data_IF_602286281481
#
_entry.id   IF_602286281481
#
_cell.length_a   1.000
_cell.length_b   1.000
_cell.length_c   1.000
_cell.angle_alpha   90.00
_cell.angle_beta   90.00
_cell.angle_gamma   90.00
#
_symmetry.space_group_name_H-M   'P 1'
#
loop_
_entity.id
_entity.type
_entity.pdbx_description
1 polymer ?
#
# COMPACT_ATOMS: atom_id res chain seq x y z
N UNK A 1 6.14 -24.10 8.13
CA UNK A 1 7.22 -22.52 8.53
C UNK A 1 6.28 -21.36 8.40
N UNK A 2 6.53 -20.12 9.93
CA UNK A 2 5.49 -19.50 10.03
C UNK A 2 5.49 -18.75 9.10
N UNK A 3 4.29 -17.93 8.20
CA UNK A 3 4.07 -17.35 7.19
C UNK A 3 3.14 -15.97 7.51
N UNK A 4 3.92 -14.82 7.13
CA UNK A 4 3.46 -13.71 7.51
C UNK A 4 2.87 -12.91 6.17
N UNK A 5 1.55 -12.31 6.55
CA UNK A 5 0.97 -11.47 5.58
C UNK A 5 1.60 -9.64 5.34
N UNK A 6 2.34 -10.10 4.18
CA UNK A 6 2.85 -7.74 4.30
C UNK A 6 1.91 -7.47 3.26
N UNK A 7 2.00 -6.03 2.66
CA UNK A 7 1.35 -5.25 2.21
C UNK A 7 1.99 -4.51 1.25
N UNK A 8 1.30 -4.15 -0.23
CA UNK A 8 1.79 -3.63 -0.94
C UNK A 8 0.57 -2.57 -1.54
N UNK A 9 0.62 -0.87 -1.08
CA UNK A 9 -0.41 -0.09 -1.71
C UNK A 9 0.10 0.31 -3.18
N UNK A 10 -0.81 0.50 -3.96
CA UNK A 10 -0.21 1.60 -5.62
C UNK A 10 -1.42 2.30 -5.80
N UNK A 11 -1.61 2.48 -7.68
CA UNK A 11 -1.96 3.05 -8.56
C UNK A 11 -2.85 1.79 -9.20
N UNK A 12 -3.68 2.42 -9.79
CA UNK A 12 -4.61 1.10 -10.53
C UNK A 12 -3.69 0.81 -11.67
N UNK A 13 -3.17 1.33 -12.38
CA UNK A 13 -2.29 0.98 -13.79
C UNK A 13 -1.14 0.10 -13.15
N UNK A 14 -0.54 -0.37 -11.97
CA UNK A 14 0.63 -0.67 -11.44
C UNK A 14 -0.21 -2.17 -11.45
N UNK A 15 -1.36 -1.73 -10.33
CA UNK A 15 -2.33 -3.12 -9.65
C UNK A 15 -2.71 -3.74 -10.90
N UNK A 16 -2.68 -3.36 -12.22
CA UNK A 16 -3.34 -4.02 -13.19
C UNK A 16 -1.97 -5.43 -14.08
N UNK A 17 -0.98 -4.46 -13.64
CA UNK A 17 0.29 -5.47 -14.21
C UNK A 17 0.46 -6.14 -12.88
N UNK A 18 0.88 -5.86 -12.02
CA UNK A 18 0.76 -7.06 -10.28
C UNK A 18 0.20 -7.85 -10.74
N UNK A 19 -1.29 -7.97 -10.67
CA UNK A 19 -2.28 -8.96 -11.34
C UNK A 19 -1.78 -10.05 -11.76
N UNK A 20 -1.12 -9.57 -13.33
CA UNK A 20 -1.25 -10.41 -14.59
C UNK A 20 0.30 -11.08 -13.73
N UNK A 21 1.61 -10.07 -13.71
CA UNK A 21 2.96 -10.70 -13.50
C UNK A 21 3.31 -10.22 -12.13
N UNK A 22 2.49 -10.67 -10.96
CA UNK A 22 3.47 -9.81 -9.51
C UNK A 22 4.13 -9.47 -9.85
N UNK A 23 4.72 -8.95 -8.56
CA UNK A 23 6.06 -7.87 -7.90
C UNK A 23 7.31 -8.06 -8.74
N UNK A 24 7.93 -6.57 -9.06
CA UNK A 24 8.73 -6.81 -9.43
C UNK A 24 10.20 -6.58 -8.56
N UNK A 25 10.94 -6.98 -8.60
CA UNK A 25 12.08 -6.62 -7.62
C UNK A 25 12.63 -5.88 -7.02
N UNK A 26 12.77 -5.03 -6.53
CA UNK A 26 12.86 -3.93 -5.27
C UNK A 26 11.66 -3.22 -5.25
N UNK A 27 10.35 -4.38 -5.10
CA UNK A 27 8.95 -3.50 -4.85
C UNK A 27 9.19 -3.70 -3.31
N UNK A 28 8.93 -2.22 -3.07
CA UNK A 28 8.60 -1.74 -1.54
C UNK A 28 7.35 -2.78 -0.93
N UNK A 29 7.25 -3.75 0.37
CA UNK A 29 6.09 -4.04 0.97
C UNK A 29 6.00 -3.51 2.15
N UNK A 30 4.95 -3.51 3.29
CA UNK A 30 4.80 -2.99 4.26
C UNK A 30 4.33 -3.91 5.47
N UNK A 31 4.89 -3.88 6.70
CA UNK A 31 4.42 -5.16 7.63
C UNK A 31 3.00 -5.08 8.12
N UNK A 32 2.14 -3.49 7.73
CA UNK A 32 0.81 -3.01 8.07
C UNK A 32 -0.09 -2.53 6.94
N UNK A 33 -1.05 -2.63 6.89
CA UNK A 33 -1.59 -2.19 6.23
C UNK A 33 -1.55 -0.97 5.77
N UNK A 34 -1.83 0.29 6.96
CA UNK A 34 -2.20 1.32 6.82
C UNK A 34 -0.64 1.98 6.53
N UNK A 35 0.69 1.28 6.58
CA UNK A 35 1.73 2.21 6.33
C UNK A 35 1.82 2.04 4.42
N UNK A 36 1.20 0.86 3.69
CA UNK A 36 0.75 0.55 2.38
C UNK A 36 -0.22 2.10 1.76
N UNK A 37 -1.17 1.72 2.59
CA UNK A 37 -2.65 2.90 2.35
C UNK A 37 -1.43 4.51 2.16
N UNK A 38 -0.57 4.41 3.20
CA UNK A 38 -0.32 6.19 3.27
C UNK A 38 0.67 6.20 1.99
N UNK A 39 1.62 5.34 1.73
CA UNK A 39 2.52 5.53 0.93
C UNK A 39 2.45 5.18 -0.39
N UNK A 40 1.42 3.78 -0.70
CA UNK A 40 1.56 3.46 -1.84
C UNK A 40 0.17 3.66 -2.63
N UNK A 41 -0.98 3.72 -1.60
CA UNK A 41 -1.85 4.40 -2.45
C UNK A 41 -3.14 3.29 -2.29
N UNK A 42 -4.31 3.19 -2.88
CA UNK A 42 -5.60 2.66 -2.83
C UNK A 42 -5.61 1.32 -3.19
N UNK A 43 -4.93 0.99 -4.24
CA UNK A 43 -4.65 -0.41 -4.32
C UNK A 43 -3.92 -1.07 -3.66
N UNK A 44 -4.26 -1.89 -3.04
CA UNK A 44 -4.06 -2.73 -1.78
C UNK A 44 -3.67 -3.85 -1.88
N UNK A 45 -2.62 -5.16 -2.06
CA UNK A 45 -2.39 -6.43 -2.26
C UNK A 45 -1.63 -6.94 -0.70
N UNK A 46 -2.55 -7.90 -0.21
CA UNK A 46 -2.05 -8.37 0.99
C UNK A 46 -1.13 -9.98 0.35
N UNK A 47 0.43 -9.77 0.41
CA UNK A 47 1.15 -10.83 0.30
C UNK A 47 1.67 -11.63 1.18
N UNK A 48 1.87 -12.76 0.55
CA UNK A 48 2.31 -14.22 1.75
C UNK A 48 3.96 -14.02 1.44
N UNK A 49 4.86 -14.16 2.82
CA UNK A 49 6.04 -14.37 2.64
C UNK A 49 6.12 -15.46 3.90
N UNK A 50 7.31 -15.72 3.86
CA UNK A 50 7.94 -16.69 4.90
C UNK A 50 8.97 -15.87 5.78
N UNK A 51 8.27 -15.75 7.05
CA UNK A 51 8.84 -14.78 8.30
C UNK A 51 10.05 -14.83 8.72
N UNK A 52 10.81 -16.24 8.82
CA UNK A 52 12.16 -15.85 8.84
C UNK A 52 12.95 -15.62 7.63
N UNK A 53 12.41 -15.26 6.83
CA UNK A 53 13.40 -14.41 5.56
C UNK A 53 12.93 -13.02 5.21
N UNK A 54 11.85 -12.07 6.48
CA UNK A 54 11.56 -11.32 6.14
C UNK A 54 12.41 -10.16 6.95
N UNK A 55 13.00 -9.18 6.52
CA UNK A 55 13.77 -8.27 7.38
C UNK A 55 13.20 -7.40 8.09
N UNK A 56 14.30 -7.16 9.17
CA UNK A 56 13.40 -6.56 10.48
C UNK A 56 12.20 -5.38 9.96
N UNK A 57 12.45 -4.59 9.81
CA UNK A 57 11.89 -3.45 9.22
C UNK A 57 10.45 -3.28 8.91
N UNK A 58 9.90 -2.14 9.33
CA UNK A 58 8.57 -2.26 8.87
C UNK A 58 8.03 -2.02 7.38
N UNK A 59 8.84 -1.42 6.62
CA UNK A 59 8.66 -1.59 5.68
C UNK A 59 10.31 -2.37 4.59
N UNK A 60 9.86 -3.02 3.85
CA UNK A 60 11.56 -3.59 2.63
C UNK A 60 11.09 -4.23 1.64
N UNK A 61 12.42 -4.56 0.86
CA UNK A 61 11.95 -4.56 -0.87
C UNK A 61 12.48 -5.83 -0.84
N UNK A 62 11.46 -6.49 -1.83
CA UNK A 62 11.69 -7.50 -2.46
C UNK A 62 13.45 -8.19 -3.11
N UNK A 63 13.84 -8.91 -2.45
CA UNK A 63 15.33 -9.03 -3.17
C UNK A 63 15.28 -10.07 -4.52
N UNK A 64 14.02 -9.96 -5.36
CA UNK A 64 13.66 -11.05 -6.19
C UNK A 64 12.50 -10.65 -7.00
N UNK A 65 11.94 -11.13 -7.48
CA UNK A 65 10.47 -11.04 -8.31
C UNK A 65 9.80 -12.06 -7.07
N UNK A 66 8.49 -11.54 -6.88
CA UNK A 66 7.55 -12.28 -6.45
C UNK A 66 5.99 -12.11 -6.84
N UNK A 67 5.82 -13.61 -7.40
CA UNK A 67 5.07 -14.14 -8.18
C UNK A 67 3.36 -13.64 -7.67
N UNK A 68 2.78 -13.35 -8.66
CA UNK A 68 1.49 -13.25 -8.52
C UNK A 68 0.63 -14.51 -7.93
N UNK A 69 1.23 -15.74 -7.79
CA UNK A 69 0.45 -16.75 -6.61
C UNK A 69 0.77 -16.42 -5.57
N UNK A 70 1.77 -15.34 -4.73
CA UNK A 70 1.81 -15.13 -3.50
C UNK A 70 1.17 -14.23 -3.01
N UNK A 71 -0.03 -13.65 -3.77
CA UNK A 71 -1.07 -13.04 -3.60
C UNK A 71 -2.09 -13.64 -3.36
N UNK A 72 -2.33 -13.34 -1.68
CA UNK A 72 -3.25 -13.75 -1.00
C UNK A 72 -4.59 -12.39 -1.03
N UNK A 73 -4.50 -11.62 -0.87
CA UNK A 73 -6.22 -10.80 -1.43
C UNK A 73 -5.82 -9.67 -2.16
N UNK A 74 -6.07 -8.59 -3.02
CA UNK A 74 -6.29 -7.34 -3.24
C UNK A 74 -7.92 -6.83 -3.29
N UNK A 75 -7.64 -5.80 -2.42
CA UNK A 75 -8.85 -4.60 -2.23
C UNK A 75 -8.37 -3.46 -3.06
N UNK A 76 -9.55 -2.49 -3.21
CA UNK A 76 -9.52 -0.74 -3.36
C UNK A 76 -10.15 -0.42 -2.43
N UNK A 77 -9.07 0.42 -1.49
CA UNK A 77 -9.85 1.92 -0.62
C UNK A 77 -9.64 3.01 -1.50
N UNK A 78 -10.86 3.64 -0.61
CA UNK A 78 -11.23 4.67 -0.63
C UNK A 78 -10.48 5.94 -0.10
N UNK A 79 -9.37 6.75 -0.33
CA UNK A 79 -8.74 7.22 0.86
C UNK A 79 -9.36 7.93 1.48
N UNK A 80 -10.19 8.86 0.85
CA UNK A 80 -11.07 10.13 1.62
C UNK A 80 -11.85 9.72 2.72
N UNK A 81 -11.95 8.68 2.76
CA UNK A 81 -12.65 7.16 4.08
C UNK A 81 -11.45 6.91 4.95
N UNK A 82 -10.34 6.58 4.73
CA UNK A 82 -9.18 6.45 5.80
C UNK A 82 -8.28 7.47 6.46
N UNK A 83 -7.92 8.49 6.00
CA UNK A 83 -7.78 9.65 6.24
C UNK A 83 -8.82 10.69 7.31
N UNK A 84 -9.96 10.29 7.26
CA UNK A 84 -10.72 10.56 8.46
C UNK A 84 -10.97 10.02 9.36
N UNK A 85 -10.24 8.47 9.49
CA UNK A 85 -10.28 7.81 10.44
C UNK A 85 -9.18 7.65 11.30
N UNK A 86 -8.75 8.53 12.51
CA UNK A 86 -8.14 9.16 13.88
C UNK A 86 -7.68 7.99 14.34
N UNK A 87 -8.56 6.80 14.39
CA UNK A 87 -8.43 5.72 15.54
C UNK A 87 -7.01 4.52 14.23
N UNK A 88 -7.39 4.45 13.00
CA UNK A 88 -5.99 3.54 12.27
C UNK A 88 -5.06 4.36 12.30
N UNK A 89 -5.07 5.96 12.00
CA UNK A 89 -3.73 6.64 12.30
C UNK A 89 -3.08 6.24 13.64
N UNK A 90 -3.40 6.69 14.93
CA UNK A 90 -3.24 6.12 16.35
C UNK A 90 -2.61 4.51 16.34
N UNK A 91 -3.34 3.70 15.77
CA UNK A 91 -2.38 2.09 15.56
C UNK A 91 -0.87 2.20 14.56
N UNK A 92 -1.31 3.18 13.37
CA UNK A 92 0.01 3.15 12.88
C UNK A 92 0.91 3.70 13.57
N UNK A 93 1.19 5.00 14.26
CA UNK A 93 1.60 5.67 15.29
C UNK A 93 1.95 4.39 16.05
N UNK A 94 1.30 4.06 16.72
CA UNK A 94 1.70 3.13 18.07
C UNK A 94 2.57 2.04 17.57
N UNK A 95 2.43 1.38 16.20
CA UNK A 95 3.11 0.41 15.52
C UNK A 95 4.33 0.66 15.64
N UNK A 96 4.87 1.80 14.50
CA UNK A 96 5.72 2.55 14.13
C UNK A 96 6.65 3.05 15.16
N UNK A 97 6.36 3.26 16.33
CA UNK A 97 6.85 3.81 17.60
C UNK A 97 7.62 2.79 18.42
N UNK A 98 7.09 1.66 18.02
CA UNK A 98 7.48 0.27 18.36
C UNK A 98 8.59 -0.31 17.71
N UNK A 99 9.00 -0.29 16.76
CA UNK A 99 10.01 -1.13 15.49
C UNK A 99 11.17 -0.07 15.31
N UNK A 100 11.25 1.59 15.90
CA UNK A 100 12.00 2.29 16.13
C UNK A 100 12.00 3.13 14.28
N UNK A 101 12.21 4.36 14.38
CA UNK A 101 12.10 5.30 13.28
C UNK A 101 13.35 5.15 12.31
N UNK A 102 13.66 3.86 11.57
CA UNK A 102 14.09 3.56 10.19
C UNK A 102 13.53 4.30 9.29
N UNK A 103 13.22 5.80 9.33
CA UNK A 103 13.33 6.58 7.96
C UNK A 103 13.94 6.69 6.73
N UNK A 104 13.94 5.25 6.01
CA UNK A 104 14.60 5.07 4.42
C UNK A 104 14.12 6.23 4.25
N UNK A 105 14.63 7.10 3.82
CA UNK A 105 14.69 8.68 2.86
C UNK A 105 14.40 8.39 1.24
N UNK A 106 13.50 7.75 1.56
CA UNK A 106 12.61 7.57 -0.23
C UNK A 106 12.02 8.76 -0.35
N UNK A 107 12.05 10.03 -1.23
CA UNK A 107 11.24 11.16 -1.04
C UNK A 107 9.47 10.20 -1.40
N UNK A 108 8.53 10.23 -0.92
CA UNK A 108 7.53 10.37 -1.05
C UNK A 108 6.44 10.54 -2.39
N UNK A 109 6.10 9.79 -3.35
CA UNK A 109 5.82 10.46 -4.66
C UNK A 109 4.39 11.13 -3.91
N UNK A 110 4.80 12.31 -4.45
CA UNK A 110 3.96 13.35 -4.54
C UNK A 110 2.44 13.33 -5.18
N UNK A 111 1.30 12.61 -4.92
CA UNK A 111 0.29 12.15 -5.38
C UNK A 111 -0.08 13.63 -5.28
N UNK A 112 -0.23 14.57 -6.44
CA UNK A 112 -0.23 15.83 -6.33
C UNK A 112 -1.95 16.29 -5.88
N UNK A 113 -1.75 17.05 -5.08
CA UNK A 113 -2.98 17.78 -4.43
C UNK A 113 -3.70 18.89 -5.44
N UNK A 114 -4.86 18.25 -5.61
CA UNK A 114 -5.82 19.56 -6.28
C UNK A 114 -6.12 18.98 -7.74
N UNK A 115 -7.28 18.52 -8.26
CA UNK A 115 -7.74 18.58 -9.16
C UNK A 115 -9.80 18.67 -8.50
N UNK A 116 -10.04 19.69 -8.50
CA UNK A 116 -11.25 20.02 -7.76
C UNK A 116 -11.94 20.04 -9.26
N UNK A 117 -12.57 18.73 -10.25
CA UNK A 117 -13.44 18.86 -11.21
C UNK A 117 -14.87 19.35 -10.42
N UNK A 118 -15.07 20.57 -10.46
CA UNK A 118 -16.67 20.78 -10.15
C UNK A 118 -17.53 20.12 -11.27
N UNK A 119 -17.94 19.30 -10.93
CA UNK A 119 -19.08 18.18 -11.69
C UNK A 119 -20.49 19.47 -12.38
N UNK A 120 -19.81 19.96 -14.07
CA UNK A 120 -20.87 20.82 -14.50
C UNK A 120 -22.14 19.78 -14.40
N UNK A 121 -23.15 20.02 -13.98
CA UNK A 121 -24.81 19.20 -13.80
C UNK A 121 -24.96 19.68 -15.21
N UNK A 122 -25.86 18.48 -15.80
CA UNK A 122 -26.41 18.07 -16.77
C UNK A 122 -27.62 18.28 -16.66
N UNK A 123 -28.31 19.97 -16.77
CA UNK A 123 -29.61 20.02 -16.92
C UNK A 123 -29.94 20.16 -18.28
N UNK A 124 -30.09 18.58 -19.31
CA UNK A 124 -30.91 18.37 -20.65
C UNK A 124 -32.31 17.91 -19.70
N UNK A 125 -33.13 18.54 -20.22
CA UNK A 125 -35.00 18.28 -20.05
C UNK A 125 -35.47 19.60 -21.08
N UNK A 126 -36.43 19.07 -21.95
CA UNK A 126 -36.87 19.60 -23.02
C UNK A 126 -37.19 20.66 -23.05
#
# INVERSE_FOLDING_TARGET
MPLKICFHGTDERSAENILREGFDEGTYFARHLEDALEYGGPHVFGVVFDEKKLPPHWQFTSAGRVPAASIVHYRIHWVRRVRSDMSLWQRVLKSNLIMGPDYCDGEGQDYGDEEEIEAVGEEARP
#
